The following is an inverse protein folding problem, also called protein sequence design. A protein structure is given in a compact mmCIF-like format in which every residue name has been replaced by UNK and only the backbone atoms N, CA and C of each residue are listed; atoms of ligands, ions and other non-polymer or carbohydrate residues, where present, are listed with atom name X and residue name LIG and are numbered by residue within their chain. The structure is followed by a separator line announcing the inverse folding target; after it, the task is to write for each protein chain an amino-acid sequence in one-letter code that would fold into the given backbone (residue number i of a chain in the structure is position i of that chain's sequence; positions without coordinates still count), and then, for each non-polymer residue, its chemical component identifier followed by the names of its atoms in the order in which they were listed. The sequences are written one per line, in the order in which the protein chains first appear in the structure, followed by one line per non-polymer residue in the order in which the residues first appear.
data_IF_791941131109
#
_entry.id   IF_791941131109
#
_cell.length_a   1.000
_cell.length_b   1.000
_cell.length_c   1.000
_cell.angle_alpha   90.00
_cell.angle_beta   90.00
_cell.angle_gamma   90.00
#
_symmetry.space_group_name_H-M   'P 1'
#
loop_
_entity.id
_entity.type
_entity.pdbx_description
1 polymer ?
#
# COMPACT_ATOMS: atom_id res chain seq x y z
N UNK A 1 -23.50 -12.52 20.65
CA UNK A 1 -22.65 -12.86 20.05
C UNK A 1 -22.42 -12.15 20.44
N UNK A 2 -22.40 -11.60 20.43
CA UNK A 2 -22.04 -10.56 20.34
C UNK A 2 -20.90 -10.18 20.74
N UNK A 3 -20.34 -10.69 21.79
CA UNK A 3 -19.07 -9.81 22.56
C UNK A 3 -18.05 -10.13 21.65
N UNK A 4 -17.83 -11.32 21.73
CA UNK A 4 -16.67 -11.85 21.28
C UNK A 4 -16.44 -11.53 19.61
N UNK A 5 -17.64 -11.68 18.96
CA UNK A 5 -17.81 -11.64 17.80
C UNK A 5 -17.52 -10.23 17.43
N UNK A 6 -17.61 -9.69 18.12
CA UNK A 6 -17.58 -7.80 17.67
C UNK A 6 -16.10 -7.37 17.93
N UNK A 7 -15.94 -7.78 19.31
CA UNK A 7 -13.80 -7.60 19.85
C UNK A 7 -13.48 -8.17 18.46
N UNK A 8 -13.70 -9.69 18.05
CA UNK A 8 -12.69 -10.02 16.95
C UNK A 8 -12.97 -8.93 15.05
N UNK A 9 -13.96 -8.58 15.08
CA UNK A 9 -13.88 -7.55 13.79
C UNK A 9 -13.42 -6.41 13.90
N UNK A 10 -13.10 -5.80 15.47
CA UNK A 10 -12.78 -4.62 15.84
C UNK A 10 -10.75 -4.53 15.45
N UNK A 11 -10.60 -6.26 16.42
CA UNK A 11 -9.40 -6.73 16.18
C UNK A 11 -8.86 -6.56 14.79
N UNK A 12 -9.81 -6.96 13.67
CA UNK A 12 -9.35 -7.27 12.39
C UNK A 12 -9.54 -5.92 11.44
N UNK A 13 -10.38 -4.76 12.36
CA UNK A 13 -9.89 -3.29 11.11
C UNK A 13 -9.52 -2.40 12.15
N UNK A 14 -8.68 -2.47 13.52
CA UNK A 14 -7.66 -1.94 14.49
C UNK A 14 -7.17 -1.01 14.03
N UNK A 15 -5.86 -2.10 13.18
CA UNK A 15 -4.65 -1.43 12.66
C UNK A 15 -4.95 -0.85 11.13
N UNK A 16 -4.72 0.27 10.74
CA UNK A 16 -4.71 0.69 9.65
C UNK A 16 -3.26 -0.15 8.59
N UNK A 17 -2.41 -0.32 9.35
CA UNK A 17 -1.32 -0.97 8.82
C UNK A 17 -1.60 -2.27 8.44
N UNK A 18 -2.32 -3.57 9.31
CA UNK A 18 -3.07 -4.29 8.60
C UNK A 18 -3.99 -4.14 7.65
N UNK A 19 -4.92 -3.19 8.02
CA UNK A 19 -5.49 -3.84 6.62
C UNK A 19 -5.01 -3.12 5.40
N UNK A 20 -3.90 -2.15 5.45
CA UNK A 20 -3.35 -1.75 3.87
C UNK A 20 -2.42 -2.79 3.68
N UNK A 21 -1.81 -3.75 4.48
CA UNK A 21 -0.95 -4.98 4.27
C UNK A 21 -1.28 -6.42 3.29
N UNK A 22 -2.98 -6.25 3.77
CA UNK A 22 -3.83 -6.97 3.76
C UNK A 22 -4.48 -6.67 2.18
N UNK A 23 -4.30 -5.28 1.76
CA UNK A 23 -4.63 -4.55 0.49
C UNK A 23 -3.68 -4.50 -0.46
N UNK A 24 -2.37 -4.57 0.16
CA UNK A 24 -1.03 -4.85 -0.87
C UNK A 24 -1.06 -6.15 -1.54
N UNK A 25 -1.10 -7.49 0.13
CA UNK A 25 -1.22 -8.84 -0.59
C UNK A 25 -2.19 -9.34 -1.54
N UNK A 26 -3.29 -8.61 -1.50
CA UNK A 26 -4.56 -8.97 -2.39
C UNK A 26 -4.40 -8.27 -3.59
N UNK A 27 -4.07 -7.01 -4.06
CA UNK A 27 -3.84 -6.69 -5.11
C UNK A 27 -2.66 -7.06 -6.32
N UNK A 28 -1.20 -7.82 -5.29
CA UNK A 28 0.01 -8.93 -5.87
C UNK A 28 -0.52 -9.46 -6.31
N UNK A 29 -1.40 -10.40 -5.44
CA UNK A 29 -2.24 -11.75 -6.04
C UNK A 29 -3.18 -11.62 -6.75
N UNK A 30 -3.65 -10.65 -6.74
CA UNK A 30 -4.53 -10.45 -8.83
C UNK A 30 -3.75 -10.31 -10.02
N UNK A 31 -2.76 -9.21 -9.22
CA UNK A 31 -1.77 -8.92 -10.89
C UNK A 31 -0.92 -10.60 -10.74
N UNK A 32 -0.57 -11.76 -9.90
CA UNK A 32 0.43 -12.79 -9.97
C UNK A 32 -0.75 -13.82 -10.66
N UNK A 33 -2.06 -13.57 -10.78
CA UNK A 33 -2.76 -15.02 -11.34
C UNK A 33 -3.66 -13.99 -12.46
N UNK A 34 -3.27 -12.79 -12.68
CA UNK A 34 -3.60 -11.75 -14.02
C UNK A 34 -2.97 -12.97 -15.47
N UNK A 35 -3.70 -13.50 -16.37
CA UNK A 35 -3.46 -14.39 -17.58
C UNK A 35 -3.80 -14.05 -18.66
N UNK A 36 -4.83 -13.34 -18.90
CA UNK A 36 -5.39 -12.62 -19.71
C UNK A 36 -6.04 -11.10 -19.89
N UNK A 37 -6.34 -10.37 -20.55
CA UNK A 37 -6.80 -8.95 -20.78
C UNK A 37 -7.49 -8.04 -19.73
N UNK A 38 -8.41 -9.13 -19.33
CA UNK A 38 -9.88 -8.98 -18.52
C UNK A 38 -9.18 -8.71 -17.45
N UNK A 39 -8.34 -10.23 -16.68
CA UNK A 39 -7.52 -10.39 -15.15
C UNK A 39 -6.54 -9.15 -15.25
N UNK A 40 -5.86 -8.69 -16.37
CA UNK A 40 -5.04 -7.87 -16.22
C UNK A 40 -5.97 -6.50 -15.72
N UNK A 41 -6.94 -6.36 -16.76
CA UNK A 41 -7.28 -4.78 -16.18
C UNK A 41 -8.24 -4.92 -15.17
N UNK A 42 -8.74 -5.85 -14.29
CA UNK A 42 -9.06 -5.91 -12.60
C UNK A 42 -8.26 -5.58 -11.87
N UNK A 43 -7.06 -6.37 -12.11
CA UNK A 43 -5.57 -6.29 -11.10
C UNK A 43 -5.42 -5.06 -11.58
N UNK A 44 -4.91 -4.02 -12.66
CA UNK A 44 -5.04 -2.65 -12.62
C UNK A 44 -5.39 -1.58 -12.15
N UNK A 45 -7.27 -2.03 -11.99
CA UNK A 45 -7.93 -1.08 -11.62
C UNK A 45 -7.63 -1.31 -10.01
N UNK A 46 -7.61 -2.31 -9.77
CA UNK A 46 -8.10 -2.35 -7.99
C UNK A 46 -6.10 -1.80 -7.92
N UNK A 47 -5.49 -1.90 -8.26
CA UNK A 47 -3.96 -1.44 -8.28
C UNK A 47 -4.39 0.16 -7.99
N UNK A 48 -4.71 0.68 -9.05
CA UNK A 48 -4.99 2.80 -8.95
C UNK A 48 -5.63 2.74 -7.74
N UNK A 49 -7.56 1.75 -7.89
CA UNK A 49 -7.86 2.30 -6.70
C UNK A 49 -7.03 2.32 -5.53
N UNK A 50 -6.34 1.06 -5.15
CA UNK A 50 -5.65 1.26 -3.66
C UNK A 50 -4.79 2.46 -3.60
N UNK A 51 -3.70 2.52 -4.50
CA UNK A 51 -2.81 4.19 -4.65
C UNK A 51 -3.80 5.46 -4.44
N UNK A 52 -5.05 5.56 -5.01
CA UNK A 52 -5.87 6.27 -5.08
C UNK A 52 -6.27 6.98 -3.55
N UNK A 53 -6.56 5.76 -2.65
CA UNK A 53 -6.84 5.58 -1.75
C UNK A 53 -5.93 6.31 -0.58
N UNK A 54 -4.81 5.45 -1.14
CA UNK A 54 -3.42 5.78 0.10
C UNK A 54 -2.80 7.15 -0.28
N UNK A 55 -3.20 7.90 -1.00
CA UNK A 55 -3.10 9.12 -1.47
C UNK A 55 -3.65 10.05 -1.04
N UNK A 56 -4.85 9.69 -0.95
CA UNK A 56 -6.21 10.84 -0.62
C UNK A 56 -5.89 10.70 1.41
N UNK A 57 -5.42 9.80 1.80
CA UNK A 57 -5.37 9.57 3.10
C UNK A 57 -4.02 10.47 3.64
N UNK A 58 -2.96 10.74 2.75
CA UNK A 58 -1.82 10.73 2.93
C UNK A 58 -1.90 12.15 2.72
N UNK A 59 -2.30 12.84 1.82
CA UNK A 59 -2.52 14.16 1.55
C UNK A 59 -3.40 14.95 2.04
N UNK A 60 -4.15 14.03 3.66
CA UNK A 60 -5.48 15.16 4.07
C UNK A 60 -4.46 15.19 5.68
N UNK A 61 -5.08 16.38 6.30
CA UNK A 61 -4.95 17.17 7.69
C UNK A 61 -4.60 16.26 8.77
N UNK A 62 -5.29 15.12 8.47
CA UNK A 62 -5.26 13.98 9.78
C UNK A 62 -3.97 13.22 9.73
N UNK A 63 -3.02 13.04 8.21
CA UNK A 63 -2.20 12.47 8.64
C UNK A 63 -0.65 12.27 9.13
N UNK A 64 -0.46 11.84 9.96
CA UNK A 64 0.14 11.88 11.23
C UNK A 64 1.66 11.23 10.71
N UNK A 65 1.72 11.19 9.59
CA UNK A 65 2.91 10.68 9.18
C UNK A 65 4.26 12.46 8.75
N UNK A 66 5.04 12.42 9.26
CA UNK A 66 6.18 13.49 8.88
C UNK A 66 6.51 13.96 7.19
N UNK A 67 6.15 15.33 6.81
CA UNK A 67 5.89 15.96 5.43
C UNK A 67 6.54 15.20 4.56
N UNK A 68 8.18 14.63 4.84
CA UNK A 68 9.06 14.28 3.90
C UNK A 68 8.55 12.93 3.57
N UNK A 69 7.82 12.60 4.28
CA UNK A 69 8.13 11.10 4.11
C UNK A 69 6.56 10.68 3.46
N UNK A 70 5.81 11.51 3.24
CA UNK A 70 4.53 12.24 3.11
C UNK A 70 4.97 11.99 1.68
N UNK A 71 5.16 13.29 1.22
CA UNK A 71 5.85 13.24 -0.36
C UNK A 71 6.50 12.06 -1.08
N UNK A 72 7.10 11.27 -0.30
CA UNK A 72 8.01 10.31 -0.91
C UNK A 72 7.06 9.25 -1.32
N UNK A 73 6.44 9.18 -0.53
CA UNK A 73 4.51 7.88 -0.50
C UNK A 73 3.97 8.53 -1.42
N UNK A 74 3.78 9.62 -1.53
CA UNK A 74 2.65 10.30 -3.01
C UNK A 74 3.32 10.29 -4.27
N UNK A 75 4.53 10.51 -4.12
CA UNK A 75 5.79 10.57 -5.82
C UNK A 75 5.50 8.59 -6.06
N UNK A 76 5.66 8.23 -5.27
CA UNK A 76 5.25 6.52 -4.98
C UNK A 76 4.09 6.02 -6.01
N UNK A 77 3.00 6.72 -5.42
CA UNK A 77 1.67 6.94 -5.67
C UNK A 77 2.13 7.34 -6.96
N UNK A 78 2.32 8.06 -7.19
CA UNK A 78 1.80 8.96 -8.74
C UNK A 78 2.89 8.02 -9.84
N UNK A 79 3.91 7.76 -9.50
CA UNK A 79 4.51 6.76 -10.33
C UNK A 79 3.59 5.68 -10.73
N UNK A 80 2.97 4.69 -9.69
CA UNK A 80 2.11 3.28 -9.56
C UNK A 80 0.98 4.01 -10.36
N UNK A 81 0.46 4.75 -10.80
CA UNK A 81 -0.68 5.20 -11.29
C UNK A 81 -0.05 5.35 -12.33
N UNK A 82 0.51 6.01 -12.83
CA UNK A 82 1.15 6.11 -13.80
C UNK A 82 1.78 4.83 -14.75
N UNK A 83 2.26 3.81 -14.01
CA UNK A 83 2.55 2.70 -14.49
C UNK A 83 1.71 1.64 -14.81
N UNK A 84 0.51 1.86 -14.21
CA UNK A 84 -0.65 1.42 -13.84
C UNK A 84 -1.17 1.26 -15.22
N UNK A 85 -1.47 2.83 -15.71
CA UNK A 85 -2.45 3.16 -17.10
C UNK A 85 -1.98 2.59 -18.17
N UNK A 86 -0.06 2.96 -18.12
CA UNK A 86 0.67 2.01 -18.97
C UNK A 86 0.45 0.49 -19.62
N UNK A 87 0.53 -0.05 -18.60
CA UNK A 87 0.34 -1.15 -18.69
C UNK A 87 -1.23 -1.70 -18.99
N UNK A 88 -2.15 -0.60 -18.91
CA UNK A 88 -3.15 -1.20 -19.18
C UNK A 88 -3.41 -1.07 -20.79
N UNK A 89 -2.65 -0.12 -21.38
CA UNK A 89 -2.50 0.17 -23.15
C UNK A 89 -1.57 -0.99 -23.52
N UNK A 90 -0.34 -0.69 -22.46
CA UNK A 90 0.70 -1.92 -23.75
C UNK A 90 0.57 -3.14 -23.23
N UNK A 91 0.12 -3.65 -22.86
CA UNK A 91 0.57 -5.48 -21.84
C UNK A 91 1.37 -5.49 -21.73
N UNK A 92 2.33 -4.63 -21.05
CA UNK A 92 3.50 -4.92 -20.49
C UNK A 92 3.52 -5.98 -19.23
N UNK A 93 4.58 -5.94 -18.76
CA UNK A 93 5.47 -6.73 -17.68
C UNK A 93 4.63 -5.61 -15.86
N UNK A 94 4.25 -6.38 -15.15
CA UNK A 94 3.77 -6.03 -14.26
C UNK A 94 4.35 -6.15 -12.88
N UNK A 95 5.63 -6.34 -13.48
CA UNK A 95 6.53 -7.02 -11.95
C UNK A 95 7.05 -5.62 -12.04
N UNK A 96 7.59 -4.23 -12.22
CA UNK A 96 7.47 -3.50 -11.70
C UNK A 96 6.58 -2.89 -10.74
N UNK A 97 4.81 -2.92 -11.03
CA UNK A 97 4.27 -3.10 -9.43
C UNK A 97 4.13 -3.71 -8.66
N UNK A 98 4.19 -5.08 -8.82
CA UNK A 98 4.43 -6.30 -8.03
C UNK A 98 5.78 -5.98 -6.90
N UNK A 99 6.66 -5.66 -7.53
CA UNK A 99 8.07 -5.30 -7.04
C UNK A 99 7.68 -4.46 -6.08
N UNK A 100 6.98 -3.14 -6.25
CA UNK A 100 7.27 -1.95 -5.30
C UNK A 100 5.97 -2.84 -4.10
N UNK A 101 4.96 -3.13 -4.59
CA UNK A 101 3.75 -3.94 -3.53
C UNK A 101 5.03 -5.11 -2.39
N UNK A 102 5.75 -5.84 -2.83
CA UNK A 102 6.46 -6.65 -1.90
C UNK A 102 7.62 -5.74 -1.14
N UNK A 103 8.24 -4.54 -1.93
CA UNK A 103 8.69 -3.76 -0.78
C UNK A 103 7.94 -3.02 0.08
N UNK A 104 6.43 -2.28 -0.15
CA UNK A 104 5.69 -1.91 0.86
C UNK A 104 4.84 -3.16 1.65
N UNK A 105 4.88 -4.49 1.33
CA UNK A 105 4.70 -5.35 2.16
C UNK A 105 5.95 -5.78 3.33
N UNK A 106 6.53 -6.33 2.76
CA UNK A 106 8.06 -6.03 4.01
C UNK A 106 8.27 -4.96 4.54
N UNK A 107 8.17 -3.55 4.60
CA UNK A 107 7.74 -2.24 5.24
C UNK A 107 6.96 -2.50 6.37
N UNK A 108 5.81 -3.18 5.76
CA UNK A 108 4.42 -3.26 6.89
C UNK A 108 4.41 -4.13 7.73
N UNK A 109 5.49 -5.24 6.99
CA UNK A 109 5.62 -6.55 8.40
C UNK A 109 6.36 -6.19 9.27
N UNK A 110 7.57 -5.67 8.65
CA UNK A 110 8.07 -5.05 9.64
C UNK A 110 8.02 -4.10 10.51
N UNK A 111 6.48 -3.50 10.75
CA UNK A 111 5.81 -2.81 11.70
C UNK A 111 4.86 -3.74 12.31
N UNK A 112 4.71 -4.94 12.18
CA UNK A 112 3.82 -6.12 12.72
C UNK A 112 4.05 -6.39 14.29
N UNK A 113 3.62 -6.37 15.48
CA UNK A 113 4.18 -6.37 16.20
C UNK A 113 4.65 -5.17 17.10
N UNK A 114 4.84 -4.63 16.54
CA UNK A 114 5.68 -3.35 17.33
C UNK A 114 4.73 -1.99 17.91
N UNK A 115 4.88 -1.70 18.89
CA UNK A 115 3.98 -1.12 19.94
C UNK A 115 3.25 -0.03 18.76
N UNK A 116 2.22 0.65 19.40
CA UNK A 116 1.62 2.04 18.40
C UNK A 116 2.53 3.34 18.42
N UNK A 117 3.09 3.64 17.74
CA UNK A 117 3.34 4.85 18.78
C UNK A 117 2.98 6.11 18.99
N UNK A 118 2.86 6.53 20.33
CA UNK A 118 2.19 7.69 20.51
C UNK A 118 2.41 9.09 19.74
N UNK A 119 3.96 8.86 18.92
CA UNK A 119 4.62 10.00 18.45
C UNK A 119 4.81 9.53 17.01
N UNK A 120 4.20 10.35 15.85
CA UNK A 120 3.77 9.95 14.55
C UNK A 120 5.54 9.75 13.75
N UNK A 121 6.29 10.83 14.55
CA UNK A 121 7.75 10.61 13.98
C UNK A 121 8.46 9.62 13.94
N UNK A 122 8.31 8.96 14.85
CA UNK A 122 8.74 7.41 15.65
C UNK A 122 8.17 6.50 14.26
N UNK A 123 6.92 6.66 14.61
CA UNK A 123 5.79 5.44 13.32
C UNK A 123 7.06 5.76 12.22
N UNK A 124 6.99 7.03 11.48
CA UNK A 124 7.35 6.93 10.19
C UNK A 124 8.86 6.48 10.03
N UNK A 125 9.87 7.30 10.89
CA UNK A 125 10.90 5.98 10.75
C UNK A 125 11.25 5.06 10.28
N UNK A 126 10.34 3.76 11.30
CA UNK A 126 10.22 2.70 10.89
C UNK A 126 9.86 2.45 9.74
N UNK A 127 8.64 3.26 9.37
CA UNK A 127 7.90 2.63 7.53
C UNK A 127 8.81 2.72 6.83
N UNK A 128 9.70 3.58 6.52
CA UNK A 128 10.62 4.18 5.28
C UNK A 128 12.25 3.46 5.32
N UNK A 129 11.97 2.03 4.77
CA UNK A 129 12.89 1.20 4.66
C UNK A 129 13.87 2.22 3.21
N UNK A 130 15.25 1.67 2.98
CA UNK A 130 16.04 2.52 2.43
C UNK A 130 15.90 2.13 1.00
N UNK A 131 15.13 0.92 0.68
CA UNK A 131 14.71 0.13 -0.57
C UNK A 131 14.04 1.22 -1.44
N UNK A 132 12.80 1.39 -0.42
CA UNK A 132 11.55 2.69 -0.74
C UNK A 132 11.80 3.32 -1.25
N UNK A 133 12.72 4.07 -0.09
CA UNK A 133 12.97 5.28 -0.91
C UNK A 133 14.14 5.68 -2.16
N UNK A 134 14.70 4.61 -2.11
CA UNK A 134 15.53 4.57 -3.59
C UNK A 134 14.76 4.49 -4.75
N UNK A 135 13.68 4.01 -4.29
CA UNK A 135 12.48 3.59 -5.61
C UNK A 135 11.72 5.09 -6.05
N UNK A 136 11.81 6.25 -5.19
CA UNK A 136 10.97 7.59 -5.69
C UNK A 136 12.56 8.79 -6.38
N UNK A 137 13.84 8.22 -6.02
CA UNK A 137 14.58 9.00 -6.51
C UNK A 137 15.06 8.35 -7.85
#
# INVERSE_FOLDING_TARGET
MSASRYAATQNAVASPREIELRAFRFVNGLMAGATDTRTRAVALEKVHRLWSILMNDLGSPGNALPAELRGRLISLGIWAQRETDLRLDDGGSLEPLMALHRDMIEALEAQRGLPVPARPGIAASAIAPPAFAARVA
#
